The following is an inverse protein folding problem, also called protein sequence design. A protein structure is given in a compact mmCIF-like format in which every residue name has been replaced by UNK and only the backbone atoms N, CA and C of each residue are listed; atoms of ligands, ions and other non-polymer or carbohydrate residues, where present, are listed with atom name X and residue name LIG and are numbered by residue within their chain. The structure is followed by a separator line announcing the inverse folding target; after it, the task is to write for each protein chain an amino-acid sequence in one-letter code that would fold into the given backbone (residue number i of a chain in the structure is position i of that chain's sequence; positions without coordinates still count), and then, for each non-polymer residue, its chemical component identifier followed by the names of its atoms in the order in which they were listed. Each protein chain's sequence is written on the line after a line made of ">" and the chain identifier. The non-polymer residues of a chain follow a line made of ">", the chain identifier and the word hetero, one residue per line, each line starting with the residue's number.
data_IF_466945589427
#
_entry.id   IF_466945589427
#
_cell.length_a   1.000
_cell.length_b   1.000
_cell.length_c   1.000
_cell.angle_alpha   90.00
_cell.angle_beta   90.00
_cell.angle_gamma   90.00
#
_symmetry.space_group_name_H-M   'P 1'
#
loop_
_entity.id
_entity.type
_entity.pdbx_description
1 polymer ?
#
# COMPACT_ATOMS: atom_id res chain seq x y z
N UNK A 1 11.20 -19.73 -15.11
CA UNK A 1 11.38 -19.61 -17.12
C UNK A 1 11.56 -18.22 -17.25
N UNK A 2 12.03 -17.23 -16.69
CA UNK A 2 12.69 -16.03 -17.05
C UNK A 2 14.08 -15.28 -15.89
N UNK A 3 15.08 -15.44 -17.02
CA UNK A 3 16.25 -15.17 -15.87
C UNK A 3 17.16 -14.42 -17.32
N UNK A 4 17.28 -13.29 -17.10
CA UNK A 4 17.78 -11.83 -18.21
C UNK A 4 16.79 -11.64 -19.30
N UNK A 5 16.08 -10.35 -18.56
CA UNK A 5 15.79 -9.50 -20.25
C UNK A 5 17.30 -9.19 -20.31
N UNK A 6 17.13 -9.06 -21.55
CA UNK A 6 18.34 -8.18 -22.51
C UNK A 6 17.78 -6.83 -21.81
N UNK A 7 18.78 -5.73 -22.08
CA UNK A 7 18.46 -4.44 -21.41
C UNK A 7 18.20 -3.88 -22.53
N UNK A 8 17.90 -3.48 -23.90
CA UNK A 8 16.71 -3.29 -24.77
C UNK A 8 15.41 -3.82 -24.00
N UNK A 9 15.17 -5.42 -23.91
CA UNK A 9 13.81 -5.52 -23.59
C UNK A 9 13.70 -4.76 -22.62
N UNK A 10 14.19 -4.69 -21.21
CA UNK A 10 13.83 -3.95 -20.12
C UNK A 10 13.92 -2.29 -20.66
N UNK A 11 14.64 -1.94 -21.71
CA UNK A 11 14.33 -0.43 -22.03
C UNK A 11 12.64 -0.33 -23.29
N UNK A 12 12.56 -1.30 -23.32
CA UNK A 12 11.35 -1.69 -24.32
C UNK A 12 10.35 -1.49 -23.18
N UNK A 13 9.96 -2.20 -22.14
CA UNK A 13 9.29 -2.59 -21.32
C UNK A 13 8.85 -1.28 -20.38
N UNK A 14 10.36 -0.04 -19.52
CA UNK A 14 9.94 1.22 -19.64
C UNK A 14 9.30 2.01 -20.47
N UNK A 15 9.70 1.97 -22.08
CA UNK A 15 9.03 3.12 -22.56
C UNK A 15 7.42 2.84 -23.05
N UNK A 16 7.08 1.19 -22.84
CA UNK A 16 5.73 1.15 -22.68
C UNK A 16 4.84 1.33 -21.73
N UNK A 17 5.47 0.76 -20.56
CA UNK A 17 4.99 1.61 -19.13
C UNK A 17 4.82 2.81 -19.03
N UNK A 18 5.61 3.84 -19.70
CA UNK A 18 5.82 5.10 -19.56
C UNK A 18 4.64 5.67 -20.44
N UNK A 19 4.47 5.07 -21.30
CA UNK A 19 3.33 5.59 -22.38
C UNK A 19 1.58 4.97 -22.15
N UNK A 20 1.81 3.57 -21.10
CA UNK A 20 0.51 3.68 -20.50
C UNK A 20 0.09 4.24 -19.40
N UNK A 21 1.18 4.79 -18.58
CA UNK A 21 0.78 5.36 -17.36
C UNK A 21 0.81 7.11 -17.69
N UNK A 22 1.31 7.03 -18.87
CA UNK A 22 0.74 8.81 -19.65
C UNK A 22 -0.43 8.60 -20.31
N UNK A 23 -1.27 8.20 -20.69
CA UNK A 23 -1.94 7.51 -21.39
C UNK A 23 -2.93 7.34 -20.08
N UNK A 24 -3.13 6.49 -19.33
CA UNK A 24 -3.77 6.82 -18.04
C UNK A 24 -4.02 7.84 -17.21
N UNK A 25 -2.99 8.47 -16.72
CA UNK A 25 -2.89 9.85 -16.22
C UNK A 25 -3.56 10.87 -17.33
N UNK A 26 -3.55 10.86 -18.60
CA UNK A 26 -4.24 11.80 -19.12
C UNK A 26 -5.76 11.34 -19.27
N UNK A 27 -6.19 10.52 -19.20
CA UNK A 27 -7.49 10.07 -19.39
C UNK A 27 -8.06 10.58 -17.91
N UNK A 28 -7.74 10.17 -16.61
CA UNK A 28 -7.34 10.97 -15.17
C UNK A 28 -7.91 12.22 -15.51
N UNK A 29 -6.78 13.01 -15.98
CA UNK A 29 -6.94 14.48 -15.95
C UNK A 29 -8.06 14.65 -16.86
N UNK A 30 -8.55 14.20 -17.63
CA UNK A 30 -9.52 15.05 -18.76
C UNK A 30 -10.81 14.61 -17.82
N UNK A 31 -11.18 13.17 -17.08
CA UNK A 31 -12.17 13.10 -16.34
C UNK A 31 -12.29 13.54 -15.23
N UNK A 32 -11.18 14.14 -14.20
CA UNK A 32 -11.07 14.55 -13.09
C UNK A 32 -11.99 15.86 -12.88
N UNK A 33 -12.99 16.34 -12.50
CA UNK A 33 -13.46 17.40 -12.00
C UNK A 33 -13.60 18.18 -10.40
N UNK A 34 -12.30 16.71 -10.13
CA UNK A 34 -12.13 17.14 -8.82
C UNK A 34 -10.80 18.24 -8.48
N UNK A 35 -10.69 19.32 -7.75
CA UNK A 35 -9.55 20.40 -7.36
C UNK A 35 -8.24 19.23 -7.61
N UNK A 36 -6.98 19.84 -8.07
CA UNK A 36 -6.15 18.44 -7.73
C UNK A 36 -5.79 18.48 -6.20
N UNK A 37 -5.76 18.85 -5.39
CA UNK A 37 -5.63 19.68 -3.83
C UNK A 37 -6.17 17.78 -3.41
N UNK A 38 -7.61 17.51 -4.07
CA UNK A 38 -7.84 16.75 -3.67
C UNK A 38 -7.62 15.61 -4.33
N UNK A 39 -7.31 14.75 -5.46
CA UNK A 39 -6.47 13.95 -6.14
C UNK A 39 -5.39 13.79 -4.77
N UNK A 40 -4.61 14.89 -4.53
CA UNK A 40 -3.35 14.76 -4.09
C UNK A 40 -3.67 14.16 -2.78
N UNK A 41 -4.31 14.64 -2.53
CA UNK A 41 -4.56 14.58 -0.52
C UNK A 41 -5.22 12.57 -0.50
N UNK A 42 -5.86 12.15 -1.37
CA UNK A 42 -6.15 10.82 -1.37
C UNK A 42 -5.32 9.71 -1.81
N UNK A 43 -4.62 10.33 -2.30
CA UNK A 43 -2.87 9.43 -2.60
C UNK A 43 -2.08 9.14 -1.64
N UNK A 44 -2.19 10.06 -0.65
CA UNK A 44 -1.49 9.87 0.37
C UNK A 44 -2.08 9.09 1.60
N UNK A 45 -3.66 8.96 1.54
CA UNK A 45 -4.22 8.29 2.54
C UNK A 45 -3.64 7.01 2.34
N UNK A 46 -3.84 6.24 1.00
CA UNK A 46 -3.46 4.68 0.80
C UNK A 46 -2.17 4.45 1.40
N UNK A 47 -0.98 5.53 0.46
CA UNK A 47 0.21 5.06 0.83
C UNK A 47 0.84 5.13 2.11
N UNK A 48 0.34 5.74 3.33
CA UNK A 48 0.34 6.09 4.45
C UNK A 48 -0.61 5.14 5.55
N UNK A 49 -1.81 4.75 4.74
CA UNK A 49 -1.69 3.05 5.68
C UNK A 49 -1.85 1.55 5.10
N UNK A 50 -1.56 2.06 3.78
CA UNK A 50 -0.90 0.55 3.41
C UNK A 50 0.44 0.42 3.62
N UNK A 51 1.60 1.34 3.27
CA UNK A 51 3.09 1.09 3.29
C UNK A 51 3.56 2.27 4.27
N UNK A 52 3.37 2.74 5.23
CA UNK A 52 3.78 3.70 5.79
C UNK A 52 4.70 2.55 7.25
N UNK A 53 3.00 1.75 7.86
CA UNK A 53 3.78 1.00 8.64
C UNK A 53 4.53 -0.24 8.45
N UNK A 54 4.45 -1.29 7.64
CA UNK A 54 4.88 -1.99 7.34
C UNK A 54 6.97 -1.96 6.81
N UNK A 55 6.66 -0.28 6.07
CA UNK A 55 7.97 0.23 5.69
C UNK A 55 8.87 0.69 7.32
N UNK A 56 8.15 1.13 8.30
CA UNK A 56 8.46 1.58 9.46
C UNK A 56 9.11 0.46 10.30
N UNK A 57 8.10 -0.35 10.52
CA UNK A 57 8.63 -1.49 11.08
C UNK A 57 9.93 -2.67 10.37
N UNK A 58 9.49 -3.11 8.93
CA UNK A 58 10.96 -3.21 8.52
C UNK A 58 12.05 -2.72 8.58
N UNK A 59 12.13 -1.22 8.76
CA UNK A 59 13.67 -0.48 8.80
C UNK A 59 13.91 -0.87 10.49
N UNK A 60 12.91 -0.28 11.34
CA UNK A 60 13.04 0.32 13.04
C UNK A 60 12.93 -1.81 13.55
N UNK A 61 12.22 -2.31 13.12
CA UNK A 61 11.92 -3.83 14.21
C UNK A 61 12.61 -4.83 13.69
N UNK A 62 13.36 -5.34 14.43
CA UNK A 62 14.59 -6.47 13.99
C UNK A 62 13.59 -7.98 14.00
N UNK A 63 12.41 -7.76 14.47
CA UNK A 63 11.85 -8.54 14.37
C UNK A 63 10.06 -8.76 13.19
N UNK A 64 10.29 -7.70 12.42
CA UNK A 64 9.91 -7.47 10.83
C UNK A 64 9.77 -9.18 10.39
N UNK A 65 8.11 -9.68 10.33
CA UNK A 65 8.00 -10.80 9.32
C UNK A 65 7.65 -10.35 8.39
N UNK A 66 7.52 -11.29 6.98
CA UNK A 66 6.71 -11.07 5.88
C UNK A 66 5.47 -11.18 6.14
N UNK A 67 4.73 -11.85 6.74
CA UNK A 67 3.33 -12.55 7.36
C UNK A 67 2.44 -10.85 7.69
N UNK A 68 3.53 -10.24 8.75
CA UNK A 68 2.88 -9.30 9.65
C UNK A 68 2.59 -8.66 8.54
N UNK A 69 3.74 -7.93 7.89
CA UNK A 69 3.65 -7.07 7.03
C UNK A 69 2.46 -7.37 5.96
N UNK A 70 2.79 -8.54 5.30
CA UNK A 70 1.18 -8.77 4.53
C UNK A 70 -0.31 -8.50 5.13
N UNK A 71 -0.25 -8.92 6.04
CA UNK A 71 -1.53 -8.60 7.07
C UNK A 71 -1.64 -7.04 7.36
N UNK A 72 -0.75 -6.41 8.00
CA UNK A 72 -0.23 -4.73 8.26
C UNK A 72 -1.24 -4.05 6.78
N UNK A 73 -0.34 -4.75 6.06
CA UNK A 73 -1.12 -4.06 4.44
C UNK A 73 -2.84 -4.23 4.10
N UNK A 74 -2.91 -5.53 4.19
CA UNK A 74 -4.52 -5.96 4.31
C UNK A 74 -5.04 -5.80 4.96
N UNK A 75 -4.92 -5.27 6.34
CA UNK A 75 -5.67 -5.15 7.57
C UNK A 75 -6.19 -3.94 7.79
N UNK A 76 -4.65 -2.89 6.95
CA UNK A 76 -4.95 -1.42 6.95
C UNK A 76 -5.90 -0.91 5.53
N UNK A 77 -5.69 -1.80 5.07
CA UNK A 77 -6.44 -1.05 3.62
C UNK A 77 -7.92 -1.87 3.85
N UNK A 78 -8.01 -2.60 4.58
CA UNK A 78 -9.66 -3.05 4.79
C UNK A 78 -10.48 -2.60 5.57
N UNK A 79 -10.00 -1.97 6.89
CA UNK A 79 -10.35 -1.25 7.95
C UNK A 79 -10.34 0.61 7.44
N UNK A 80 -9.48 1.06 6.24
CA UNK A 80 -9.77 2.04 5.73
C UNK A 80 -10.74 2.26 5.10
N UNK A 81 -10.64 1.44 3.99
CA UNK A 81 -11.95 1.53 2.84
C UNK A 81 -13.33 1.16 3.74
N UNK A 82 -13.53 0.47 4.63
CA UNK A 82 -14.63 0.66 5.46
C UNK A 82 -15.23 1.35 6.05
N UNK A 83 -13.86 2.28 6.79
CA UNK A 83 -14.35 3.19 8.10
C UNK A 83 -14.87 4.47 6.45
N UNK A 84 -13.82 4.85 5.59
CA UNK A 84 -13.88 5.86 4.33
C UNK A 84 -15.74 5.73 3.75
N UNK A 85 -16.07 4.22 3.83
CA UNK A 85 -17.43 4.07 3.33
C UNK A 85 -18.79 4.46 4.86
N UNK A 86 -18.11 3.72 5.70
CA UNK A 86 -19.60 3.69 6.97
C UNK A 86 -19.58 4.92 7.61
N UNK A 87 -18.24 6.08 7.44
CA UNK A 87 -18.37 7.39 8.39
C UNK A 87 -17.17 8.39 7.66
N UNK A 88 -17.83 9.07 6.77
CA UNK A 88 -16.83 10.19 6.41
C UNK A 88 -16.73 11.19 7.19
N UNK A 89 -17.83 11.29 8.25
CA UNK A 89 -17.02 12.68 8.81
C UNK A 89 -17.21 11.77 10.29
N UNK A 90 -16.55 11.12 10.57
CA UNK A 90 -16.37 10.44 12.21
C UNK A 90 -15.08 11.36 12.84
N UNK A 91 -15.30 11.72 14.24
CA UNK A 91 -14.05 12.77 14.84
C UNK A 91 -12.94 12.18 14.66
N UNK A 92 -12.35 10.53 13.95
CA UNK A 92 -11.83 10.32 13.77
C UNK A 92 -11.07 10.32 12.49
N UNK A 93 -10.05 10.67 11.49
CA UNK A 93 -9.78 10.49 10.13
C UNK A 93 -9.46 9.07 9.98
N UNK A 94 -10.29 8.72 8.99
CA UNK A 94 -10.07 7.12 8.26
C UNK A 94 -8.92 6.70 8.01
N UNK A 95 -7.83 7.73 7.77
CA UNK A 95 -6.55 7.17 7.51
C UNK A 95 -5.49 6.44 9.18
N UNK A 96 -6.35 7.16 9.96
CA UNK A 96 -5.83 7.11 11.64
C UNK A 96 -6.29 5.50 11.99
N UNK A 97 -7.42 5.20 11.41
CA UNK A 97 -8.15 4.02 11.87
C UNK A 97 -7.55 2.79 11.19
N UNK A 98 -6.87 2.87 9.62
CA UNK A 98 -6.74 2.11 9.01
C UNK A 98 -4.98 2.15 9.18
N UNK A 99 -4.14 3.14 9.92
CA UNK A 99 -2.67 3.06 10.57
C UNK A 99 -2.91 2.34 11.64
N UNK A 100 -3.80 2.42 12.45
CA UNK A 100 -4.10 2.06 14.02
C UNK A 100 -4.63 0.45 13.36
N UNK A 101 -5.30 -0.18 12.58
CA UNK A 101 -5.54 -1.31 11.85
C UNK A 101 -3.47 -1.80 11.51
N UNK A 102 -3.62 -1.29 10.70
CA UNK A 102 -1.94 -1.79 10.05
C UNK A 102 -1.16 -2.10 11.52
N UNK A 103 -0.89 -1.34 12.17
CA UNK A 103 0.16 -1.45 13.11
C UNK A 103 -0.77 -2.84 14.15
N UNK A 104 -1.99 -3.13 14.13
CA UNK A 104 -2.43 -4.06 15.09
C UNK A 104 -2.15 -5.44 14.09
N UNK A 105 -2.22 -5.52 12.86
CA UNK A 105 -1.99 -6.33 12.13
C UNK A 105 -0.36 -6.96 12.31
N UNK A 106 0.59 -5.55 11.60
CA UNK A 106 1.53 -5.97 12.00
C UNK A 106 2.39 -6.56 13.31
N UNK A 107 1.41 -6.34 14.32
CA UNK A 107 2.27 -6.60 16.34
C UNK A 107 1.70 -7.88 16.09
N UNK A 108 0.40 -8.20 15.26
CA UNK A 108 -0.66 -9.64 15.39
C UNK A 108 0.17 -10.91 14.57
N UNK A 109 0.85 -10.05 13.74
CA UNK A 109 1.70 -11.04 12.67
C UNK A 109 3.19 -11.33 13.14
N UNK A 110 4.02 -10.33 13.75
CA UNK A 110 5.00 -10.21 14.48
C UNK A 110 5.19 -11.28 15.80
N UNK A 111 4.01 -11.10 16.70
CA UNK A 111 3.56 -12.32 17.38
C UNK A 111 3.49 -13.71 16.66
N UNK A 112 3.10 -14.14 15.91
CA UNK A 112 3.13 -15.08 15.29
C UNK A 112 4.19 -15.61 14.73
N UNK A 113 4.89 -16.53 15.66
CA UNK A 113 6.29 -16.81 15.64
C UNK A 113 6.54 -17.83 14.38
N UNK A 114 8.09 -16.74 13.92
CA UNK A 114 9.06 -17.40 12.95
C UNK A 114 9.24 -18.80 12.74
N UNK A 115 9.15 -19.84 13.96
CA UNK A 115 9.00 -21.17 13.89
C UNK A 115 7.96 -21.84 13.04
N UNK A 116 7.05 -21.54 12.00
CA UNK A 116 6.29 -22.00 11.12
C UNK A 116 6.38 -21.76 9.98
N UNK A 117 7.26 -20.84 9.41
CA UNK A 117 8.40 -20.82 8.13
C UNK A 117 9.26 -21.92 7.66
N UNK A 118 9.67 -22.59 9.02
CA UNK A 118 10.78 -23.50 8.09
C UNK A 118 10.43 -24.68 7.74
N UNK A 119 9.26 -25.16 7.76
CA UNK A 119 8.67 -26.65 7.52
C UNK A 119 7.92 -26.39 6.14
N UNK A 120 8.00 -26.06 5.06
CA UNK A 120 7.69 -25.92 3.86
C UNK A 120 8.76 -25.88 2.47
#
# INVERSE_FOLDING_TARGET
>A
FFKHLSDQDLLKVMRITVFCFTAVVTLFAINSELSIFKMVENAYKVTLVAAFVPLAFGVYWSKANSLGGLLAVVGGLTVWISCEVLSPNAILPPQLAGLLASIAGMLLGGLVPRTRLNSI
#
